data_IF_710976678386
#
_entry.id   IF_710976678386
#
_cell.length_a   1.000
_cell.length_b   1.000
_cell.length_c   1.000
_cell.angle_alpha   90.00
_cell.angle_beta   90.00
_cell.angle_gamma   90.00
#
_symmetry.space_group_name_H-M   'P 1'
#
loop_
_entity.id
_entity.type
_entity.pdbx_description
1 polymer ?
#
# COMPACT_ATOMS: atom_id res chain seq x y z
N UNK A 1 -13.26 -1.76 -23.25
CA UNK A 1 -12.38 -2.26 -22.25
C UNK A 1 -11.29 -1.38 -23.26
N UNK A 2 -10.25 -0.89 -22.63
CA UNK A 2 -8.38 -0.46 -22.92
C UNK A 2 -7.72 -1.76 -22.69
N UNK A 3 -6.87 -2.07 -24.18
CA UNK A 3 -5.57 -2.88 -23.47
C UNK A 3 -4.02 -2.06 -24.42
N UNK A 4 -3.36 -2.17 -23.19
CA UNK A 4 -2.20 -1.17 -23.59
C UNK A 4 -1.08 -2.10 -23.65
N UNK A 5 -0.38 -2.61 -24.52
CA UNK A 5 1.18 -3.22 -24.85
C UNK A 5 2.40 -2.27 -24.91
N UNK A 6 2.87 -2.67 -23.96
CA UNK A 6 4.80 -1.78 -24.43
C UNK A 6 5.03 -2.15 -25.42
N UNK A 7 5.18 -1.39 -26.49
CA UNK A 7 5.97 -1.79 -27.74
C UNK A 7 7.64 -1.85 -27.12
N UNK A 8 7.95 -1.64 -26.25
CA UNK A 8 9.56 -2.19 -26.05
C UNK A 8 10.05 -2.42 -24.75
N UNK A 9 11.14 -2.69 -24.16
CA UNK A 9 11.26 -2.44 -22.48
C UNK A 9 11.73 -1.29 -22.25
N UNK A 10 11.43 -0.44 -21.22
CA UNK A 10 11.55 1.11 -20.86
C UNK A 10 13.64 0.86 -20.15
N UNK A 11 14.15 1.45 -20.95
CA UNK A 11 15.17 2.50 -20.56
C UNK A 11 15.72 3.21 -19.49
N UNK A 12 14.28 4.54 -19.54
CA UNK A 12 13.77 5.47 -18.52
C UNK A 12 12.81 5.32 -17.97
N UNK A 13 13.08 5.95 -16.63
CA UNK A 13 11.29 5.93 -16.05
C UNK A 13 10.52 6.81 -16.95
N UNK A 14 9.12 6.08 -16.94
CA UNK A 14 8.28 6.69 -17.65
C UNK A 14 6.80 7.33 -16.45
N UNK A 15 6.73 8.73 -17.23
CA UNK A 15 5.83 9.55 -16.31
C UNK A 15 4.75 9.21 -16.55
N UNK A 16 3.61 8.55 -16.84
CA UNK A 16 2.29 8.51 -17.17
C UNK A 16 0.61 8.55 -16.62
N UNK A 17 0.99 9.66 -15.77
CA UNK A 17 -0.29 10.09 -15.20
C UNK A 17 -2.11 9.72 -15.68
N UNK A 18 -1.74 10.09 -17.22
CA UNK A 18 -2.93 9.56 -17.97
C UNK A 18 -3.48 8.45 -17.98
N UNK A 19 -2.53 7.42 -17.40
CA UNK A 19 -3.10 5.71 -17.35
C UNK A 19 -3.97 6.03 -16.14
N UNK A 20 -5.31 6.24 -16.53
CA UNK A 20 -6.76 6.56 -15.71
C UNK A 20 -8.07 6.28 -16.48
N UNK A 21 -8.86 5.40 -15.65
CA UNK A 21 -10.21 5.46 -16.34
C UNK A 21 -10.70 6.52 -16.63
N UNK A 22 -10.77 7.72 -15.03
CA UNK A 22 -11.54 8.90 -15.41
C UNK A 22 -10.69 9.90 -16.58
N UNK A 23 -9.83 9.57 -16.79
CA UNK A 23 -8.78 10.04 -18.07
C UNK A 23 -9.12 8.92 -19.38
N UNK A 24 -9.42 8.27 -19.84
CA UNK A 24 -9.63 7.30 -20.57
C UNK A 24 -10.99 7.01 -21.06
N UNK A 25 -12.32 7.38 -19.80
CA UNK A 25 -13.57 6.74 -20.51
C UNK A 25 -14.67 7.74 -21.43
N UNK A 26 -13.95 9.08 -22.16
CA UNK A 26 -14.68 9.54 -22.89
C UNK A 26 -13.97 9.77 -24.62
N UNK A 27 -12.77 8.95 -24.23
CA UNK A 27 -11.57 8.76 -25.59
C UNK A 27 -11.28 8.37 -25.97
N UNK A 28 -11.14 7.87 -27.53
CA UNK A 28 -11.16 7.59 -28.57
C UNK A 28 -9.80 6.74 -28.94
N UNK A 29 -9.12 5.44 -29.25
CA UNK A 29 -7.97 4.75 -28.82
C UNK A 29 -6.87 5.87 -29.90
N UNK A 30 -7.86 6.96 -30.51
CA UNK A 30 -6.47 8.02 -31.27
C UNK A 30 -6.37 8.87 -30.17
N UNK A 31 -7.79 9.38 -29.52
CA UNK A 31 -7.32 10.65 -28.77
C UNK A 31 -6.27 10.02 -26.88
N UNK A 32 -6.52 9.18 -26.74
CA UNK A 32 -5.69 8.39 -25.99
C UNK A 32 -4.22 8.57 -25.79
N UNK A 33 -3.98 7.93 -27.67
CA UNK A 33 -2.56 7.95 -28.27
C UNK A 33 -2.32 9.05 -28.54
N UNK A 34 -2.53 9.83 -28.45
CA UNK A 34 -2.33 11.33 -28.55
C UNK A 34 -2.10 11.92 -26.75
N UNK A 35 -2.10 11.17 -25.81
CA UNK A 35 -1.81 11.73 -24.20
C UNK A 35 -0.43 11.81 -24.15
N UNK A 36 0.12 13.03 -23.19
CA UNK A 36 1.36 13.49 -23.14
C UNK A 36 1.77 12.44 -21.89
N UNK A 37 3.29 12.02 -22.26
CA UNK A 37 3.45 11.45 -20.58
C UNK A 37 5.14 12.09 -20.81
N UNK A 38 5.60 11.36 -20.50
CA UNK A 38 7.23 11.98 -20.32
C UNK A 38 8.20 10.58 -20.24
N UNK A 39 9.27 10.19 -20.99
CA UNK A 39 9.95 9.33 -20.57
C UNK A 39 11.84 9.94 -20.10
N UNK A 40 12.12 9.66 -19.20
CA UNK A 40 12.80 10.23 -18.69
C UNK A 40 13.16 12.23 -19.09
N UNK A 41 13.79 13.30 -19.39
CA UNK A 41 13.43 13.92 -19.83
C UNK A 41 12.84 14.79 -21.44
N UNK A 42 12.17 13.67 -21.98
CA UNK A 42 11.60 13.65 -23.46
C UNK A 42 10.21 13.92 -23.09
N UNK A 43 9.23 14.57 -23.82
CA UNK A 43 8.17 14.62 -24.25
C UNK A 43 7.76 13.44 -25.26
N UNK A 44 6.62 12.73 -24.67
CA UNK A 44 6.39 11.66 -25.88
C UNK A 44 4.50 11.84 -26.00
N UNK A 45 3.79 11.04 -26.89
CA UNK A 45 2.97 10.35 -26.29
C UNK A 45 2.45 8.83 -26.31
N UNK A 46 1.56 8.85 -25.49
CA UNK A 46 1.24 7.79 -25.24
C UNK A 46 1.55 6.47 -25.94
N UNK A 47 1.14 6.74 -27.45
CA UNK A 47 1.15 6.20 -28.90
C UNK A 47 2.47 5.67 -29.17
N UNK A 48 3.57 6.24 -28.82
CA UNK A 48 5.67 6.08 -29.13
C UNK A 48 5.73 5.34 -28.37
N UNK A 49 5.00 4.92 -27.30
CA UNK A 49 5.38 3.80 -26.20
C UNK A 49 4.36 2.70 -25.93
N UNK A 50 3.00 2.62 -26.26
CA UNK A 50 2.11 1.85 -26.15
C UNK A 50 1.79 1.39 -27.14
N UNK A 51 1.08 0.26 -27.41
CA UNK A 51 0.15 0.14 -28.28
C UNK A 51 -1.05 -0.36 -28.02
N UNK A 52 -2.09 0.34 -28.53
CA UNK A 52 -3.51 0.42 -28.12
C UNK A 52 -3.95 0.17 -28.70
N UNK A 53 -5.51 -0.74 -28.02
CA UNK A 53 -6.15 -2.04 -28.36
C UNK A 53 -7.33 -1.23 -27.79
N UNK A 54 -8.68 -0.83 -28.66
CA UNK A 54 -10.18 -0.76 -27.74
C UNK A 54 -10.20 -2.69 -28.44
N UNK A 55 -11.00 -2.60 -26.93
CA UNK A 55 -12.07 -4.26 -27.61
C UNK A 55 -13.60 -3.59 -26.88
N UNK A 56 -14.48 -4.00 -27.98
CA UNK A 56 -15.68 -3.70 -27.69
C UNK A 56 -16.05 -5.53 -27.78
N UNK A 57 -16.82 -5.16 -26.28
CA UNK A 57 -17.64 -6.18 -25.88
C UNK A 57 -17.50 -7.16 -24.45
N UNK A 58 -17.25 -6.10 -23.40
CA UNK A 58 -17.64 -6.66 -22.34
C UNK A 58 -18.48 -6.02 -21.54
N UNK A 59 -19.10 -6.58 -21.31
CA UNK A 59 -21.23 -5.83 -20.31
C UNK A 59 -20.51 -5.75 -18.78
N UNK A 60 -19.37 -5.69 -18.59
CA UNK A 60 -18.79 -4.84 -17.50
C UNK A 60 -19.16 -3.32 -17.34
N UNK A 61 -20.17 -3.09 -16.20
CA UNK A 61 -20.67 -1.80 -16.09
C UNK A 61 -19.61 -1.19 -15.75
N UNK A 62 -18.36 -1.42 -15.35
CA UNK A 62 -16.99 -0.02 -15.20
C UNK A 62 -16.44 -0.24 -16.02
N UNK A 63 -15.66 0.89 -16.79
CA UNK A 63 -14.26 1.20 -17.75
C UNK A 63 -13.23 0.46 -17.01
N UNK A 64 -12.35 -0.63 -17.89
CA UNK A 64 -11.41 -1.31 -17.69
C UNK A 64 -10.30 -0.63 -18.60
N UNK A 65 -9.22 -0.39 -18.02
CA UNK A 65 -7.81 -0.33 -18.31
C UNK A 65 -6.89 -1.89 -17.97
N UNK A 66 -6.50 -2.81 -19.24
CA UNK A 66 -5.72 -3.66 -18.97
C UNK A 66 -4.33 -3.44 -19.63
N UNK A 67 -3.17 -3.85 -19.23
CA UNK A 67 -1.68 -3.16 -19.49
C UNK A 67 -1.14 -4.94 -19.10
N UNK A 68 -0.92 -5.43 -20.69
CA UNK A 68 -0.16 -6.68 -20.28
C UNK A 68 1.54 -6.53 -21.19
N UNK A 69 2.55 -6.70 -19.83
CA UNK A 69 3.63 -6.68 -20.06
C UNK A 69 4.34 -5.91 -18.73
N UNK A 70 5.32 -5.86 -18.76
CA UNK A 70 6.66 -5.14 -17.63
C UNK A 70 6.11 -3.82 -18.14
N UNK A 71 5.62 -3.32 -16.87
CA UNK A 71 5.75 -1.77 -16.97
C UNK A 71 6.46 -0.84 -15.74
N UNK A 72 7.02 -2.05 -14.85
CA UNK A 72 8.32 -1.36 -13.59
C UNK A 72 9.08 -0.53 -13.79
N UNK A 73 9.11 0.53 -15.15
CA UNK A 73 9.73 1.43 -15.17
C UNK A 73 8.10 2.67 -15.75
N UNK A 74 7.47 2.31 -15.27
CA UNK A 74 6.02 2.97 -15.84
C UNK A 74 5.69 3.97 -14.28
N UNK A 75 5.44 4.76 -14.09
CA UNK A 75 5.36 5.47 -13.17
C UNK A 75 3.27 6.10 -13.06
N UNK A 76 2.99 6.24 -12.07
CA UNK A 76 1.96 6.92 -11.40
C UNK A 76 0.93 6.46 -12.69
N UNK A 77 0.65 5.18 -12.76
CA UNK A 77 -0.84 4.50 -13.01
C UNK A 77 -1.28 4.71 -12.02
N UNK A 78 -2.61 4.85 -12.63
CA UNK A 78 -4.01 4.55 -11.41
C UNK A 78 -4.08 6.72 -10.86
N UNK A 79 -2.67 7.29 -11.08
CA UNK A 79 -2.99 8.44 -10.36
C UNK A 79 -4.57 9.29 -10.57
N UNK A 80 -4.72 9.12 -8.63
CA UNK A 80 -5.93 10.18 -8.48
C UNK A 80 -6.95 9.82 -9.17
N UNK A 81 -6.80 8.35 -9.70
CA UNK A 81 -8.01 7.42 -10.06
C UNK A 81 -9.28 7.59 -9.23
N UNK A 82 -10.75 7.82 -9.88
CA UNK A 82 -11.53 7.53 -8.55
C UNK A 82 -12.67 6.48 -8.97
N UNK A 83 -12.81 5.81 -9.90
CA UNK A 83 -13.71 5.00 -10.75
C UNK A 83 -12.67 3.90 -11.83
N UNK A 84 -13.36 2.90 -11.54
CA UNK A 84 -13.29 1.57 -13.02
C UNK A 84 -11.81 1.01 -12.59
N UNK A 85 -11.82 0.28 -13.30
CA UNK A 85 -10.52 -0.49 -12.92
C UNK A 85 -9.35 -1.03 -13.61
N UNK A 86 -8.17 -1.12 -13.08
CA UNK A 86 -6.52 -1.46 -14.00
C UNK A 86 -6.40 -2.66 -13.66
N UNK A 87 -5.89 -3.62 -14.29
CA UNK A 87 -5.26 -4.74 -14.47
C UNK A 87 -4.30 -4.56 -15.28
N UNK A 88 -3.00 -4.69 -14.35
CA UNK A 88 -1.40 -4.75 -14.99
C UNK A 88 -1.28 -6.45 -14.73
N UNK A 89 -0.84 -6.58 -16.08
CA UNK A 89 -0.46 -8.37 -15.99
C UNK A 89 1.09 -8.78 -16.32
N UNK A 90 1.73 -8.29 -15.34
CA UNK A 90 3.11 -7.86 -15.38
C UNK A 90 3.46 -6.64 -14.05
N UNK A 91 5.06 -6.31 -13.89
CA UNK A 91 5.34 -5.37 -12.59
C UNK A 91 5.29 -4.38 -13.60
N UNK A 92 4.09 -3.23 -11.83
CA UNK A 92 4.16 -1.78 -12.02
C UNK A 92 5.62 -1.33 -11.43
N UNK A 93 5.46 -0.17 -11.99
CA UNK A 93 6.61 1.01 -11.83
C UNK A 93 6.09 1.83 -10.07
N UNK A 94 6.91 3.28 -10.13
CA UNK A 94 6.59 3.72 -8.76
C UNK A 94 5.18 4.30 -8.83
N UNK A 95 4.66 5.06 -7.29
CA UNK A 95 3.77 5.49 -7.41
C UNK A 95 2.40 4.99 -7.93
N UNK A 96 2.38 4.02 -7.82
CA UNK A 96 0.99 3.19 -8.01
C UNK A 96 -0.10 3.59 -7.80
N UNK A 97 -1.12 3.85 -8.05
CA UNK A 97 -2.44 4.65 -7.40
C UNK A 97 -2.28 5.95 -6.58
N UNK A 98 -0.81 6.84 -6.70
CA UNK A 98 -0.97 7.73 -6.16
C UNK A 98 -2.26 8.69 -5.59
N UNK A 99 -2.23 9.08 -4.77
CA UNK A 99 -3.96 9.91 -4.85
C UNK A 99 -5.20 9.83 -4.89
N UNK A 100 -5.38 8.11 -5.40
CA UNK A 100 -6.38 7.09 -5.44
C UNK A 100 -7.39 7.50 -4.76
N UNK A 101 -8.66 8.02 -5.40
CA UNK A 101 -10.26 8.28 -4.60
C UNK A 101 -11.19 7.25 -4.41
N UNK A 102 -10.27 6.36 -5.79
CA UNK A 102 -11.67 5.29 -5.73
C UNK A 102 -11.10 4.16 -6.81
N UNK A 103 -12.46 3.35 -7.53
CA UNK A 103 -11.86 1.93 -8.37
C UNK A 103 -11.33 1.17 -7.94
N UNK A 104 -10.24 0.33 -8.38
CA UNK A 104 -9.64 -0.86 -8.19
C UNK A 104 -8.41 -0.55 -9.15
N UNK A 105 -7.14 -1.09 -8.69
CA UNK A 105 -5.83 -1.72 -9.22
C UNK A 105 -5.40 -2.94 -8.91
N UNK A 106 -5.33 -3.68 -9.60
CA UNK A 106 -4.93 -5.15 -9.63
C UNK A 106 -3.16 -5.31 -10.51
N UNK A 107 -2.62 -5.81 -9.86
CA UNK A 107 -0.95 -6.75 -10.18
C UNK A 107 -1.00 -7.67 -10.06
N UNK A 108 -0.70 -8.60 -11.23
CA UNK A 108 0.03 -9.87 -11.02
C UNK A 108 1.22 -10.29 -10.78
N UNK A 109 2.05 -8.80 -11.00
CA UNK A 109 3.57 -9.22 -10.88
C UNK A 109 4.08 -8.54 -9.40
N UNK A 110 4.69 -7.89 -9.42
CA UNK A 110 5.37 -6.98 -8.44
C UNK A 110 4.79 -5.44 -8.40
N UNK A 111 4.81 -4.81 -7.45
CA UNK A 111 4.99 -3.37 -7.72
C UNK A 111 6.25 -2.40 -6.90
N UNK A 112 6.86 -1.32 -7.47
CA UNK A 112 7.51 -0.18 -6.48
C UNK A 112 7.37 0.53 -5.88
N UNK A 113 8.02 1.16 -5.38
CA UNK A 113 8.18 2.15 -3.91
C UNK A 113 6.53 3.06 -4.42
N UNK A 114 6.01 4.11 -3.03
CA UNK A 114 5.42 4.76 -3.25
C UNK A 114 3.64 4.16 -3.53
N UNK A 115 3.43 2.97 -3.68
CA UNK A 115 2.17 2.34 -4.20
C UNK A 115 1.16 3.19 -3.41
N UNK A 116 0.39 3.57 -3.75
CA UNK A 116 -0.75 4.38 -2.93
C UNK A 116 -0.44 5.08 -2.02
N UNK A 117 0.23 6.17 -2.17
CA UNK A 117 0.79 7.25 -1.59
C UNK A 117 -0.15 8.53 -1.75
N UNK A 118 -1.00 8.69 -0.83
CA UNK A 118 -1.53 9.67 -0.05
C UNK A 118 -3.21 9.33 -0.79
N UNK A 119 -3.19 7.68 -0.88
CA UNK A 119 -5.13 7.29 -1.30
C UNK A 119 -5.68 7.56 -0.20
N UNK A 120 -6.89 7.77 -0.87
CA UNK A 120 -7.92 8.47 0.17
C UNK A 120 -9.13 7.51 -0.38
N UNK A 121 -9.06 6.34 -1.22
CA UNK A 121 -10.24 5.65 -1.51
C UNK A 121 -9.96 4.68 -2.30
N UNK A 122 -10.52 3.81 -2.83
CA UNK A 122 -10.36 2.42 -4.01
C UNK A 122 -9.69 1.41 -2.84
N UNK A 123 -9.04 0.64 -4.11
CA UNK A 123 -8.33 -0.67 -3.83
C UNK A 123 -7.34 -0.58 -4.26
N UNK A 124 -6.01 -1.18 -4.00
CA UNK A 124 -4.80 -1.71 -4.51
C UNK A 124 -4.52 -3.17 -4.18
N UNK A 125 -4.28 -3.78 -4.82
CA UNK A 125 -3.82 -5.35 -4.97
C UNK A 125 -2.76 -5.80 -5.73
N UNK A 126 -1.61 -6.18 -4.95
CA UNK A 126 -0.37 -6.26 -6.23
C UNK A 126 -0.12 -8.02 -5.10
N UNK A 127 -0.22 -9.00 -6.17
CA UNK A 127 -0.33 -10.17 -6.09
C UNK A 127 1.55 -10.86 -5.72
N UNK A 128 2.57 -9.67 -6.04
CA UNK A 128 3.80 -9.76 -5.63
C UNK A 128 4.47 -9.50 -4.85
N UNK A 129 5.77 -8.79 -4.80
CA UNK A 129 6.47 -8.06 -3.41
C UNK A 129 6.07 -6.47 -3.83
N UNK A 130 5.78 -5.82 -2.86
CA UNK A 130 5.92 -3.88 -2.95
C UNK A 130 7.07 -3.56 -2.34
N UNK A 131 7.44 -2.58 -3.14
CA UNK A 131 8.77 -1.32 -2.42
C UNK A 131 8.47 -1.31 -1.02
N UNK A 132 9.20 0.40 -0.89
CA UNK A 132 9.21 0.92 0.37
C UNK A 132 7.85 1.81 0.53
N UNK A 133 7.60 2.50 1.45
CA UNK A 133 6.52 3.85 1.36
C UNK A 133 5.20 3.52 1.04
N UNK A 134 4.95 2.30 1.33
CA UNK A 134 3.50 1.87 0.64
C UNK A 134 2.41 2.77 1.37
N UNK A 135 1.52 3.67 0.86
CA UNK A 135 0.61 4.20 1.99
C UNK A 135 0.91 5.66 2.31
N UNK A 136 2.14 6.01 2.18
CA UNK A 136 3.07 6.91 2.53
C UNK A 136 2.39 8.32 2.50
N UNK A 137 3.10 9.37 3.17
CA UNK A 137 3.12 10.61 2.67
C UNK A 137 4.95 11.19 2.05
N UNK A 138 4.96 12.03 0.98
CA UNK A 138 6.18 12.41 1.18
C UNK A 138 6.71 12.87 1.69
N UNK A 139 8.02 13.71 1.57
CA UNK A 139 9.30 14.42 2.52
C UNK A 139 8.03 15.61 2.31
N UNK A 140 8.11 15.97 4.23
CA UNK A 140 7.72 17.34 3.84
C UNK A 140 6.04 17.26 3.89
N UNK A 141 5.83 16.76 4.29
CA UNK A 141 3.97 15.62 4.31
C UNK A 141 3.73 15.06 5.39
N UNK A 142 2.80 15.73 6.37
CA UNK A 142 2.11 14.96 7.04
C UNK A 142 1.08 14.03 7.13
N UNK A 143 0.59 14.24 5.53
CA UNK A 143 -0.81 13.48 5.24
C UNK A 143 -0.16 12.35 4.32
N UNK A 144 0.14 10.66 4.90
CA UNK A 144 -0.37 9.51 3.92
C UNK A 144 -1.74 9.03 3.49
N UNK A 145 -1.60 7.78 3.14
CA UNK A 145 -2.91 7.31 3.04
C UNK A 145 -3.98 7.76 3.80
N UNK A 146 -5.51 8.13 3.72
CA UNK A 146 -6.37 8.59 4.05
C UNK A 146 -7.41 7.95 4.28
N UNK A 147 -7.51 6.57 3.57
CA UNK A 147 -8.81 6.10 3.21
C UNK A 147 -8.40 4.84 2.43
N UNK A 148 -9.18 3.54 1.72
CA UNK A 148 -9.35 2.94 1.26
C UNK A 148 -8.48 1.68 1.56
N UNK A 149 -7.77 0.45 0.81
CA UNK A 149 -7.30 -0.65 0.53
C UNK A 149 -6.28 -0.71 0.17
N UNK A 150 -4.81 -1.28 0.68
CA UNK A 150 -3.81 -1.37 0.18
C UNK A 150 -3.18 -3.16 0.63
N UNK A 151 -3.44 -4.39 -0.45
CA UNK A 151 -3.34 -5.59 -0.10
C UNK A 151 -2.16 -6.04 -0.77
N UNK A 152 -0.93 -6.87 -0.03
CA UNK A 152 0.20 -6.85 -0.57
C UNK A 152 0.00 -8.85 -0.35
N UNK A 153 0.21 -9.36 -1.43
CA UNK A 153 0.39 -10.92 -1.37
C UNK A 153 1.73 -11.35 -1.00
N UNK A 154 2.92 -10.60 -1.50
CA UNK A 154 4.04 -10.98 -1.02
C UNK A 154 4.32 -10.07 0.42
N UNK A 155 5.68 -9.74 0.22
CA UNK A 155 6.39 -9.00 0.69
C UNK A 155 6.32 -6.76 0.64
N UNK A 156 6.57 -6.29 1.45
CA UNK A 156 6.57 -4.73 1.29
C UNK A 156 7.82 -4.47 2.50
N UNK A 157 8.75 -3.25 1.99
CA UNK A 157 10.12 -2.54 2.31
C UNK A 157 9.67 -1.78 3.18
N UNK A 158 10.25 -1.17 3.86
CA UNK A 158 10.24 0.75 4.35
C UNK A 158 8.99 1.14 4.78
N UNK A 159 8.72 1.17 6.14
CA UNK A 159 8.29 2.62 6.32
C UNK A 159 6.87 2.64 5.60
N UNK A 160 6.27 1.18 5.42
CA UNK A 160 4.90 1.27 5.53
C UNK A 160 3.62 1.70 6.21
N UNK A 161 3.01 2.57 5.44
CA UNK A 161 2.00 3.31 6.10
C UNK A 161 2.71 4.82 6.75
N UNK A 162 3.72 5.36 6.55
CA UNK A 162 4.24 6.40 7.20
C UNK A 162 2.96 7.57 6.86
N UNK A 163 2.89 8.19 8.12
CA UNK A 163 2.20 9.15 8.15
C UNK A 163 0.71 8.36 8.10
N UNK A 164 0.06 7.45 8.09
CA UNK A 164 -1.42 6.94 7.51
C UNK A 164 -2.01 7.75 8.68
N UNK A 165 -3.04 8.14 7.88
CA UNK A 165 -4.67 8.57 8.68
C UNK A 165 -5.96 7.91 8.74
N UNK A 166 -6.01 6.81 7.79
CA UNK A 166 -7.05 5.89 7.88
C UNK A 166 -7.14 4.60 6.45
N UNK A 167 -7.58 4.28 6.71
CA UNK A 167 -7.63 2.96 6.13
C UNK A 167 -7.33 1.25 6.27
N UNK A 168 -6.88 0.90 5.47
CA UNK A 168 -6.19 -0.51 5.18
C UNK A 168 -5.12 -1.05 4.68
N UNK A 169 -3.97 -1.17 5.28
CA UNK A 169 -2.76 -2.15 4.47
C UNK A 169 -2.65 -3.19 5.41
N UNK A 170 -3.00 -4.01 4.19
CA UNK A 170 -2.80 -6.00 4.55
C UNK A 170 -1.36 -6.15 3.75
N UNK A 171 -0.43 -6.67 4.70
CA UNK A 171 0.72 -7.64 4.22
C UNK A 171 0.68 -9.11 4.81
N UNK A 172 0.84 -10.19 3.56
CA UNK A 172 0.69 -11.20 3.88
C UNK A 172 2.16 -11.48 4.06
N UNK A 173 2.88 -11.00 3.23
CA UNK A 173 4.40 -11.40 3.84
C UNK A 173 4.77 -10.69 5.46
N UNK A 174 6.35 -10.10 4.70
CA UNK A 174 6.96 -8.99 5.59
C UNK A 174 7.15 -7.76 5.33
N UNK A 175 7.40 -6.76 6.89
CA UNK A 175 7.92 -5.91 6.12
C UNK A 175 9.35 -5.39 7.27
N UNK A 176 9.61 -4.58 6.10
CA UNK A 176 10.78 -3.62 6.59
C UNK A 176 10.66 -2.57 7.86
N UNK A 177 11.66 -2.14 8.27
CA UNK A 177 11.34 -1.39 9.73
C UNK A 177 10.59 -0.12 9.31
N UNK A 178 9.98 0.50 10.75
CA UNK A 178 9.23 1.83 10.51
C UNK A 178 7.69 1.97 9.88
N UNK A 179 7.64 0.19 10.10
CA UNK A 179 5.69 -0.04 9.46
C UNK A 179 4.84 1.40 10.51
N UNK A 180 4.34 1.65 10.21
CA UNK A 180 3.12 2.65 10.59
C UNK A 180 4.09 3.89 11.70
N UNK A 181 5.40 4.42 11.24
CA UNK A 181 5.76 5.70 11.78
C UNK A 181 4.65 6.67 11.24
N UNK A 182 4.98 7.51 12.49
CA UNK A 182 4.10 9.21 12.38
C UNK A 182 2.30 8.51 12.26
N UNK A 183 1.84 7.20 12.20
CA UNK A 183 0.46 6.85 11.92
C UNK A 183 -0.05 7.96 13.08
N UNK A 184 -0.95 7.99 12.18
CA UNK A 184 -2.61 9.04 12.83
C UNK A 184 -3.56 8.06 13.18
N UNK A 185 -4.06 7.24 12.84
CA UNK A 185 -4.96 6.32 12.38
C UNK A 185 -4.99 5.15 11.60
N UNK A 186 -5.92 4.18 11.07
CA UNK A 186 -6.28 3.07 10.28
C UNK A 186 -5.70 1.82 10.60
N UNK A 187 -5.43 0.91 10.26
CA UNK A 187 -4.82 -0.19 10.44
C UNK A 187 -3.68 -0.98 9.09
N UNK A 188 -2.69 -1.55 9.95
CA UNK A 188 -1.52 -2.14 9.63
C UNK A 188 -1.86 -3.36 9.69
N UNK A 189 -1.73 -4.93 8.96
CA UNK A 189 -1.88 -5.77 9.22
C UNK A 189 -0.70 -6.90 8.35
N UNK A 190 -0.30 -7.20 9.31
CA UNK A 190 1.26 -7.98 8.95
C UNK A 190 1.64 -9.41 9.13
N UNK A 191 0.89 -10.14 8.35
CA UNK A 191 1.11 -11.58 8.43
C UNK A 191 2.48 -12.38 8.70
N UNK A 192 3.34 -11.90 8.38
CA UNK A 192 5.13 -12.09 8.56
C UNK A 192 5.05 -11.86 9.76
N UNK A 193 6.41 -11.36 9.22
CA UNK A 193 7.48 -10.86 10.22
C UNK A 193 7.77 -9.00 10.22
N UNK A 194 8.31 -8.54 11.38
CA UNK A 194 8.64 -7.05 10.68
C UNK A 194 9.64 -7.23 11.56
N UNK A 195 10.62 -5.72 10.90
CA UNK A 195 12.15 -5.41 11.23
C UNK A 195 12.34 -4.68 12.72
N UNK A 196 11.26 -4.86 12.89
CA UNK A 196 10.88 -3.67 14.28
C UNK A 196 10.90 -2.34 13.95
N UNK A 197 10.88 -1.17 15.05
CA UNK A 197 10.50 -0.34 15.09
C UNK A 197 9.02 0.49 14.82
N UNK A 198 8.24 -1.42 14.34
CA UNK A 198 6.77 -0.30 14.28
C UNK A 198 5.80 0.16 15.44
N UNK A 199 5.36 1.44 14.74
CA UNK A 199 4.57 2.37 15.36
C UNK A 199 5.51 3.36 15.70
N UNK A 200 6.82 3.86 15.68
CA UNK A 200 7.22 4.26 15.91
C UNK A 200 6.61 6.18 15.97
N UNK A 201 6.61 6.98 16.98
CA UNK A 201 6.29 8.18 16.53
C UNK A 201 4.64 8.01 16.23
N UNK A 202 4.14 6.93 16.74
CA UNK A 202 2.49 7.07 16.46
C UNK A 202 1.60 7.54 17.43
N UNK A 203 0.99 8.40 17.09
CA UNK A 203 -0.27 8.51 17.63
C UNK A 203 -1.51 8.07 17.75
N UNK A 204 -2.27 7.41 17.04
CA UNK A 204 -3.04 6.53 17.15
C UNK A 204 -3.29 5.26 16.30
N UNK A 205 -4.01 4.53 15.74
CA UNK A 205 -4.09 2.96 14.85
C UNK A 205 -4.07 1.70 15.55
N UNK A 206 -3.74 1.26 14.26
CA UNK A 206 -3.84 -0.30 15.17
C UNK A 206 -2.65 -0.95 14.28
N UNK A 207 -1.43 -1.46 14.94
CA UNK A 207 -0.87 -1.98 13.99
C UNK A 207 -0.77 -3.86 14.51
N UNK A 208 -0.79 -4.81 13.69
CA UNK A 208 -0.85 -6.29 14.04
C UNK A 208 0.32 -7.10 13.07
N UNK A 209 0.78 -7.77 14.03
CA UNK A 209 2.20 -8.55 13.79
C UNK A 209 1.74 -9.88 13.92
N UNK A 210 1.33 -11.03 13.25
CA UNK A 210 1.48 -12.08 12.98
C UNK A 210 2.85 -12.54 13.63
N UNK A 211 3.45 -12.34 12.77
CA UNK A 211 5.42 -13.33 13.14
C UNK A 211 6.13 -12.34 13.73
N UNK A 212 7.52 -12.43 13.54
CA UNK A 212 8.29 -12.16 14.14
C UNK A 212 8.94 -10.55 14.41
N UNK A 213 9.03 -9.91 15.65
CA UNK A 213 9.21 -8.58 15.65
C UNK A 213 10.70 -8.74 16.72
N UNK A 214 11.93 -8.29 16.03
CA UNK A 214 12.67 -8.62 17.10
C UNK A 214 12.87 -7.39 18.92
N UNK A 215 12.17 -6.46 18.74
CA UNK A 215 11.79 -5.76 19.78
C UNK A 215 10.81 -4.76 20.08
N UNK A 216 10.17 -4.67 20.92
CA UNK A 216 9.58 -3.42 21.20
C UNK A 216 10.15 -2.15 21.18
N UNK A 217 9.57 -0.99 21.05
CA UNK A 217 10.27 0.33 21.45
C UNK A 217 9.87 0.80 22.98
N UNK A 218 11.09 1.62 23.28
CA UNK A 218 11.19 1.39 25.33
C UNK A 218 9.91 2.34 25.09
N UNK A 219 9.35 3.30 24.62
CA UNK A 219 7.95 3.80 24.53
C UNK A 219 6.70 3.46 24.13
N UNK A 220 7.01 2.35 24.52
CA UNK A 220 5.70 0.89 24.17
C UNK A 220 5.88 0.88 25.76
N UNK A 221 4.22 0.65 26.28
CA UNK A 221 4.07 -0.10 26.54
C UNK A 221 2.85 -1.51 27.18
N UNK A 222 3.31 -2.66 27.72
CA UNK A 222 2.35 -3.58 27.49
C UNK A 222 0.95 -3.23 28.48
N UNK A 223 -0.07 -3.54 27.60
CA UNK A 223 -1.53 -3.51 28.31
C UNK A 223 -2.27 -4.15 28.59
N UNK A 224 -1.78 -5.36 28.04
CA UNK A 224 -3.01 -6.59 27.57
C UNK A 224 -2.45 -7.75 26.20
N UNK A 225 -3.21 -9.11 27.06
CA UNK A 225 -2.88 -10.40 26.29
C UNK A 225 -4.16 -10.55 25.64
N UNK A 226 -4.82 -10.46 24.39
CA UNK A 226 -5.65 -10.78 23.55
C UNK A 226 -5.52 -11.92 23.13
N UNK A 227 -6.77 -12.77 23.16
CA UNK A 227 -6.86 -14.38 22.90
C UNK A 227 -7.33 -13.79 21.22
N UNK A 228 -7.52 -13.11 20.61
CA UNK A 228 -7.81 -12.44 19.06
C UNK A 228 -7.94 -10.82 18.88
N UNK A 229 -7.84 -10.52 18.03
CA UNK A 229 -7.58 -9.23 17.26
C UNK A 229 -8.54 -9.14 16.06
N UNK A 230 -9.62 -8.12 15.86
CA UNK A 230 -10.41 -7.59 14.90
C UNK A 230 -9.56 -6.87 13.54
N UNK A 231 -9.78 -7.47 12.73
CA UNK A 231 -9.09 -6.54 11.53
C UNK A 231 -9.64 -6.62 10.62
N UNK A 232 -10.39 -5.17 9.82
CA UNK A 232 -11.34 -4.45 8.88
C UNK A 232 -12.57 -6.18 9.23
N UNK A 233 -12.75 -5.88 10.18
CA UNK A 233 -14.28 -6.93 10.65
C UNK A 233 -13.76 -8.58 11.33
N UNK A 234 -12.80 -9.18 10.51
CA UNK A 234 -12.21 -10.54 10.43
C UNK A 234 -11.33 -10.54 11.82
N UNK A 235 -11.80 -11.73 12.36
CA UNK A 235 -11.28 -12.04 14.14
C UNK A 235 -9.74 -13.29 13.46
N UNK A 236 -9.00 -12.46 13.92
CA UNK A 236 -7.45 -13.05 13.76
C UNK A 236 -6.96 -13.74 14.78
N UNK A 237 -6.69 -14.96 15.05
CA UNK A 237 -6.41 -15.79 16.18
C UNK A 237 -5.29 -15.55 17.07
N UNK A 238 -5.17 -15.53 18.12
CA UNK A 238 -3.92 -15.48 18.53
C UNK A 238 -3.70 -16.56 19.68
N UNK A 239 -2.80 -16.00 20.89
CA UNK A 239 -2.84 -15.00 21.74
C UNK A 239 -1.73 -13.70 21.72
N UNK A 240 -2.31 -12.58 21.21
CA UNK A 240 -1.32 -11.21 21.17
C UNK A 240 -1.04 -10.53 22.37
N UNK A 241 0.34 -10.13 22.59
CA UNK A 241 0.47 -8.84 23.18
C UNK A 241 0.02 -7.69 22.71
N UNK A 242 -0.86 -6.88 23.56
CA UNK A 242 -1.02 -5.58 23.36
C UNK A 242 -0.20 -4.50 23.65
N UNK A 243 0.28 -3.43 23.32
CA UNK A 243 1.23 -2.41 23.59
C UNK A 243 0.45 -1.23 23.26
N UNK A 244 0.55 -0.56 24.05
CA UNK A 244 0.20 1.06 23.75
C UNK A 244 1.26 2.01 23.58
N UNK A 245 1.13 3.30 22.72
CA UNK A 245 2.35 4.26 22.34
C UNK A 245 1.76 4.54 20.79
N UNK A 246 2.54 5.33 20.72
CA UNK A 246 4.39 5.93 21.02
C UNK A 246 3.94 6.97 22.10
N UNK A 247 4.49 6.78 23.25
CA UNK A 247 4.57 7.57 24.40
C UNK A 247 4.94 8.81 24.54
N UNK A 248 6.19 8.89 24.09
CA UNK A 248 6.96 10.10 24.18
C UNK A 248 6.48 10.99 23.26
N UNK A 249 5.31 10.87 22.30
CA UNK A 249 4.62 11.69 21.26
C UNK A 249 2.92 11.40 22.25
N UNK A 250 3.07 11.03 23.07
CA UNK A 250 1.41 11.48 23.58
C UNK A 250 0.72 10.53 22.99
N UNK A 251 1.01 9.61 22.11
CA UNK A 251 0.22 8.23 21.68
C UNK A 251 -0.38 7.04 21.92
N UNK A 252 -1.68 7.04 21.84
CA UNK A 252 -2.23 5.89 22.23
C UNK A 252 -2.65 4.60 20.99
N UNK A 253 -1.73 4.26 20.82
CA UNK A 253 -1.77 3.28 19.19
C UNK A 253 -1.86 1.95 19.69
N UNK A 254 -1.99 1.43 19.04
CA UNK A 254 -2.28 -0.35 19.24
C UNK A 254 -1.37 -0.72 18.56
N UNK A 255 -0.17 -1.33 18.77
CA UNK A 255 0.94 -2.88 19.00
C UNK A 255 0.38 -3.93 18.79
N UNK A 256 -0.23 -4.94 18.12
CA UNK A 256 -0.94 -6.20 18.91
C UNK A 256 0.65 -7.45 18.01
N UNK A 257 1.18 -7.75 18.86
CA UNK A 257 2.39 -8.63 18.43
C UNK A 257 1.70 -10.43 18.92
N UNK A 258 2.00 -11.60 18.00
CA UNK A 258 1.81 -12.48 18.35
C UNK A 258 2.69 -12.82 19.70
N UNK A 259 2.21 -13.74 20.68
CA UNK A 259 3.16 -13.71 21.81
C UNK A 259 3.91 -15.23 21.26
N UNK A 260 3.05 -16.21 20.64
CA UNK A 260 3.92 -17.11 20.03
C UNK A 260 4.85 -17.60 19.23
N UNK A 261 5.07 -16.28 18.60
CA UNK A 261 5.79 -15.87 17.77
C UNK A 261 7.20 -15.37 18.38
N UNK A 262 7.15 -14.64 19.37
CA UNK A 262 7.77 -13.42 20.25
C UNK A 262 8.04 -14.32 21.45
N UNK A 263 8.42 -15.31 22.40
CA UNK A 263 8.72 -15.90 23.46
C UNK A 263 9.56 -14.71 24.06
N UNK A 264 10.38 -13.67 23.27
CA UNK A 264 11.77 -12.93 23.92
C UNK A 264 11.02 -12.22 24.82
N UNK A 265 9.85 -11.45 23.86
CA UNK A 265 8.66 -10.58 24.59
C UNK A 265 8.29 -10.87 25.72
N UNK A 266 7.76 -12.53 26.49
CA UNK A 266 7.84 -12.79 28.11
C UNK A 266 8.05 -12.08 29.10
N UNK A 267 9.30 -11.05 28.98
CA UNK A 267 9.47 -10.58 30.40
C UNK A 267 8.75 -9.20 30.50
N UNK A 268 8.10 -8.82 29.20
CA UNK A 268 7.20 -8.02 29.47
C UNK A 268 5.79 -8.03 30.19
N UNK A 269 5.29 -9.93 30.82
CA UNK A 269 4.20 -10.21 31.31
C UNK A 269 4.34 -9.93 32.72
N UNK A 270 5.34 -9.44 33.32
CA UNK A 270 5.64 -9.13 34.74
C UNK A 270 5.08 -7.57 34.96
N UNK A 271 4.59 -6.96 33.93
CA UNK A 271 4.58 -5.50 33.98
C UNK A 271 2.98 -5.63 33.77
N UNK A 272 1.96 -6.60 33.27
CA UNK A 272 0.66 -7.00 33.43
C UNK A 272 -0.01 -6.52 34.35
N UNK A 273 0.63 -7.34 35.84
CA UNK A 273 0.42 -7.12 37.59
C UNK A 273 0.19 -6.20 37.92
N UNK A 274 0.76 -5.18 37.09
CA UNK A 274 0.56 -3.62 37.69
C UNK A 274 -0.61 -2.91 37.32
N UNK A 275 -0.73 -3.28 36.27
CA UNK A 275 -2.24 -2.45 35.72
C UNK A 275 -3.30 -2.79 35.84
N UNK A 276 -3.85 -2.89 37.56
CA UNK A 276 -4.77 -2.78 38.35
C UNK A 276 -5.26 -1.39 38.93
#
# INVERSE_FOLDING_TARGET
MITLYPKRLFKFPVDAECISPDVFAEKSSDEIGKLRIWEGNRKRSLSDVFKIKSETGSSSEEFTIKIRGDVSKVRKIGFKMSMGNIIVEGDAGMHLGEGMNGGVITVTGNADSWAGAKMKGGTIEVKGNVGDYIGASYRGSTQGMNGGKIIIHGNAGYEVGCFMMNGLIKVNGNVGRYAGVHMRNGTIFIQGNSEGRAGAQMINGKIVVCGHIPSILPTFTVDDIKPKVKVNGEKVEGPFYRFIGDLADKGKGKLFVSKTRNPQLNSYEKYLEYNI
#
